data_IF_529799342183
#
_entry.id   IF_529799342183
#
_cell.length_a   1.000
_cell.length_b   1.000
_cell.length_c   1.000
_cell.angle_alpha   90.00
_cell.angle_beta   90.00
_cell.angle_gamma   90.00
#
_symmetry.space_group_name_H-M   'P 1'
#
loop_
_entity.id
_entity.type
_entity.pdbx_description
1 polymer ?
#
# COMPACT_ATOMS: atom_id res chain seq x y z
N UNK A 1 -39.28 41.24 39.35
CA UNK A 1 -39.07 39.68 39.79
C UNK A 1 -39.20 38.65 39.03
N UNK A 2 -39.97 38.16 38.74
CA UNK A 2 -40.55 36.92 37.76
C UNK A 2 -39.64 36.81 36.49
N UNK A 3 -39.25 38.01 35.51
CA UNK A 3 -38.40 38.34 34.48
C UNK A 3 -37.33 37.72 35.23
N UNK A 4 -36.80 38.13 35.79
CA UNK A 4 -35.49 37.94 35.95
C UNK A 4 -34.53 36.86 36.21
N UNK A 5 -35.44 35.83 36.99
CA UNK A 5 -35.52 34.36 37.47
C UNK A 5 -35.91 33.45 36.20
N UNK A 6 -36.47 34.08 35.64
CA UNK A 6 -36.67 33.31 33.82
C UNK A 6 -35.88 33.58 33.10
N UNK A 7 -34.90 34.53 32.95
CA UNK A 7 -33.93 35.06 32.24
C UNK A 7 -32.77 33.91 32.23
N UNK A 8 -32.38 34.14 33.80
CA UNK A 8 -31.45 33.75 34.67
C UNK A 8 -31.47 31.79 34.61
N UNK A 9 -32.95 31.44 34.53
CA UNK A 9 -33.04 30.30 34.30
C UNK A 9 -32.65 29.79 33.20
N UNK A 10 -32.99 30.92 31.56
CA UNK A 10 -32.71 29.87 29.92
C UNK A 10 -31.11 30.20 30.31
N UNK A 11 -30.81 31.55 30.76
CA UNK A 11 -29.39 31.56 30.66
C UNK A 11 -28.32 30.14 31.49
N UNK A 12 -28.92 29.57 32.59
CA UNK A 12 -28.05 28.44 32.96
C UNK A 12 -28.58 27.39 31.88
N UNK A 13 -29.46 26.75 31.57
CA UNK A 13 -30.07 26.35 30.89
C UNK A 13 -29.30 25.94 29.34
N UNK A 14 -29.02 26.97 29.22
CA UNK A 14 -28.20 27.56 27.68
C UNK A 14 -26.93 26.90 27.95
N UNK A 15 -26.19 27.47 28.84
CA UNK A 15 -24.82 27.21 29.59
C UNK A 15 -24.53 25.58 30.26
N UNK A 16 -25.82 25.53 30.53
CA UNK A 16 -25.35 23.78 30.97
C UNK A 16 -25.97 22.94 29.29
N UNK A 17 -26.35 23.02 28.37
CA UNK A 17 -26.33 22.48 27.82
C UNK A 17 -25.09 22.79 26.64
N UNK A 18 -24.55 23.56 26.78
CA UNK A 18 -23.36 23.81 25.61
C UNK A 18 -22.26 23.38 26.59
N UNK A 19 -21.77 23.23 28.20
CA UNK A 19 -21.22 22.33 29.10
C UNK A 19 -21.07 21.12 28.30
N UNK A 20 -22.50 20.50 28.55
CA UNK A 20 -22.87 18.90 28.00
C UNK A 20 -22.22 18.58 27.12
N UNK A 21 -22.31 19.43 25.85
CA UNK A 21 -22.23 19.48 24.26
C UNK A 21 -21.02 19.16 24.34
N UNK A 22 -20.19 19.72 24.74
CA UNK A 22 -18.36 20.29 25.20
C UNK A 22 -17.92 18.94 26.18
N UNK A 23 -18.10 17.72 26.69
CA UNK A 23 -17.76 16.57 27.12
C UNK A 23 -16.75 15.96 26.56
N UNK A 24 -16.24 15.54 26.73
CA UNK A 24 -14.76 14.77 26.28
C UNK A 24 -15.45 13.37 25.19
N UNK A 25 -16.68 12.61 26.10
CA UNK A 25 -17.56 11.67 25.60
C UNK A 25 -18.83 12.07 24.66
N UNK A 26 -19.39 12.93 24.80
CA UNK A 26 -19.90 13.62 23.67
C UNK A 26 -19.34 14.07 22.50
N UNK A 27 -18.14 14.90 22.24
CA UNK A 27 -17.02 14.99 21.67
C UNK A 27 -16.56 13.55 20.49
N UNK A 28 -16.13 12.88 21.85
CA UNK A 28 -16.27 11.61 20.90
C UNK A 28 -17.16 10.93 19.95
N UNK A 29 -18.46 11.28 20.85
CA UNK A 29 -19.76 10.32 19.79
C UNK A 29 -20.11 11.24 18.70
N UNK A 30 -19.62 13.04 18.95
CA UNK A 30 -20.08 13.24 17.53
C UNK A 30 -18.60 12.76 16.26
N UNK A 31 -17.07 12.82 17.14
CA UNK A 31 -16.20 12.31 16.25
C UNK A 31 -16.69 11.26 15.36
N UNK A 32 -17.27 9.63 16.32
CA UNK A 32 -17.48 8.83 15.41
C UNK A 32 -18.95 8.73 14.68
N UNK A 33 -19.79 9.55 14.54
CA UNK A 33 -20.69 10.32 14.15
C UNK A 33 -20.37 10.71 12.32
N UNK A 34 -19.15 11.66 12.95
CA UNK A 34 -18.75 12.24 11.24
C UNK A 34 -17.37 11.13 10.58
N UNK A 35 -17.09 10.05 11.72
CA UNK A 35 -16.40 8.95 11.08
C UNK A 35 -17.34 7.86 9.83
N UNK A 36 -18.29 7.46 10.54
CA UNK A 36 -19.70 7.11 9.95
C UNK A 36 -19.61 7.85 8.79
N UNK A 37 -20.08 9.11 8.65
CA UNK A 37 -20.11 9.85 7.74
C UNK A 37 -18.72 10.23 6.54
N UNK A 38 -18.31 9.32 6.79
CA UNK A 38 -17.24 9.57 5.86
C UNK A 38 -15.95 11.42 6.10
N UNK A 39 -16.35 11.75 6.83
CA UNK A 39 -16.03 13.44 7.07
C UNK A 39 -14.49 13.37 7.91
N UNK A 40 -13.77 12.25 7.69
CA UNK A 40 -12.57 12.12 8.51
C UNK A 40 -12.14 13.70 8.95
N UNK A 41 -11.84 14.81 8.84
CA UNK A 41 -11.23 15.98 8.76
C UNK A 41 -11.95 16.58 10.11
N UNK A 42 -13.20 16.19 9.81
CA UNK A 42 -14.44 16.58 11.53
C UNK A 42 -14.04 16.17 12.71
N UNK A 43 -14.18 14.83 12.15
CA UNK A 43 -13.87 13.83 13.07
C UNK A 43 -12.92 13.52 13.78
N UNK A 44 -11.46 14.16 13.17
CA UNK A 44 -10.26 14.31 13.96
C UNK A 44 -10.55 15.79 14.93
N UNK A 45 -10.91 17.19 14.42
CA UNK A 45 -11.27 18.21 15.27
C UNK A 45 -12.30 17.75 16.71
N UNK A 46 -13.54 17.33 16.25
CA UNK A 46 -14.01 16.56 17.90
C UNK A 46 -13.08 15.53 18.60
N UNK A 47 -12.28 14.73 18.01
CA UNK A 47 -11.58 13.65 18.39
C UNK A 47 -10.47 14.20 19.17
N UNK A 48 -9.75 15.21 18.91
CA UNK A 48 -8.91 16.19 19.27
C UNK A 48 -9.21 16.77 20.45
N UNK A 49 -10.10 17.20 20.61
CA UNK A 49 -10.57 18.32 21.47
C UNK A 49 -11.22 17.28 22.46
N UNK A 50 -11.51 16.32 22.15
CA UNK A 50 -11.72 15.22 22.84
C UNK A 50 -10.85 14.65 24.02
N UNK A 51 -9.54 14.02 23.69
CA UNK A 51 -8.16 13.92 24.02
C UNK A 51 -7.50 15.28 24.88
N UNK A 52 -7.94 16.35 24.14
CA UNK A 52 -7.40 17.56 25.02
C UNK A 52 -7.94 18.05 26.26
N UNK A 53 -9.67 17.80 26.68
CA UNK A 53 -10.15 17.85 27.71
C UNK A 53 -10.05 16.25 28.76
N UNK A 54 -9.46 15.26 28.15
CA UNK A 54 -9.45 13.78 28.78
C UNK A 54 -8.19 13.42 27.98
N UNK A 55 -6.82 13.69 28.28
CA UNK A 55 -5.83 13.11 27.55
C UNK A 55 -5.22 11.35 28.00
N UNK A 56 -5.92 10.92 28.66
CA UNK A 56 -6.41 9.63 29.03
C UNK A 56 -7.28 8.91 28.59
N UNK A 57 -8.39 9.59 27.53
CA UNK A 57 -9.43 8.80 27.39
C UNK A 57 -9.20 8.05 25.46
N UNK A 58 -8.55 7.03 25.95
CA UNK A 58 -8.24 5.63 25.51
C UNK A 58 -9.43 5.59 24.39
N UNK A 59 -10.23 5.44 23.92
CA UNK A 59 -11.73 5.17 23.01
C UNK A 59 -11.29 6.43 22.24
N UNK A 60 -11.14 7.90 22.35
CA UNK A 60 -10.85 8.62 21.62
C UNK A 60 -9.72 8.67 21.06
N UNK A 61 -8.46 8.03 21.78
CA UNK A 61 -6.56 7.88 20.91
C UNK A 61 -7.57 6.65 20.26
N UNK A 62 -8.03 5.76 20.38
CA UNK A 62 -8.16 4.13 19.45
C UNK A 62 -9.02 4.92 18.24
N UNK A 63 -10.06 6.26 18.03
CA UNK A 63 -10.72 6.37 17.28
C UNK A 63 -10.10 7.44 16.35
N UNK A 64 -8.94 8.03 16.78
CA UNK A 64 -7.81 8.91 16.27
C UNK A 64 -7.14 8.38 15.54
N UNK A 65 -6.36 7.00 16.52
CA UNK A 65 -5.72 6.13 15.45
C UNK A 65 -6.37 5.31 13.74
N UNK A 66 -7.58 4.96 14.10
CA UNK A 66 -8.22 4.30 13.00
C UNK A 66 -8.27 5.44 12.29
N UNK A 67 -8.78 6.71 12.34
CA UNK A 67 -9.41 7.76 11.29
C UNK A 67 -7.56 8.17 10.63
N UNK A 68 -6.17 8.16 11.12
CA UNK A 68 -5.12 8.77 10.91
C UNK A 68 -4.87 7.42 9.98
N UNK A 69 -4.88 5.62 10.58
CA UNK A 69 -4.96 4.81 9.53
C UNK A 69 -6.12 4.68 8.01
N UNK A 70 -6.69 5.17 8.38
CA UNK A 70 -8.00 5.41 7.28
C UNK A 70 -7.39 6.55 6.08
N UNK A 71 -6.42 7.76 6.27
CA UNK A 71 -6.37 8.48 6.25
C UNK A 71 -4.56 8.23 5.63
N UNK A 72 -4.22 7.34 6.14
CA UNK A 72 -2.68 6.79 5.73
C UNK A 72 -1.65 7.17 6.13
N UNK A 73 -1.71 7.93 7.43
CA UNK A 73 -0.70 8.72 8.35
C UNK A 73 -0.63 7.54 9.52
N UNK A 74 0.12 6.94 8.74
CA UNK A 74 0.72 5.79 9.34
C UNK A 74 1.40 6.33 11.18
N UNK A 75 2.25 7.14 11.14
CA UNK A 75 2.96 7.74 12.09
C UNK A 75 2.20 7.77 13.46
N UNK A 76 0.71 8.87 12.53
CA UNK A 76 0.18 9.57 13.82
C UNK A 76 -0.91 8.32 14.14
N UNK A 77 -0.66 7.53 13.52
CA UNK A 77 -2.16 6.56 13.88
C UNK A 77 -1.80 5.59 14.68
N UNK A 78 0.05 5.06 14.19
CA UNK A 78 0.50 3.92 15.59
C UNK A 78 1.15 4.77 17.16
N UNK A 79 1.08 6.57 16.69
CA UNK A 79 1.47 7.39 18.11
C UNK A 79 -0.20 6.82 18.98
N UNK A 80 -1.12 7.45 18.33
CA UNK A 80 -2.43 7.48 18.90
C UNK A 80 -2.77 6.15 19.36
N UNK A 81 -2.68 5.03 18.59
CA UNK A 81 -2.77 3.44 18.92
C UNK A 81 -2.31 3.24 20.05
N UNK A 82 -0.76 3.41 20.68
CA UNK A 82 -0.21 3.47 21.30
C UNK A 82 -0.47 3.94 22.60
N UNK A 83 -0.81 4.91 22.51
CA UNK A 83 -1.53 5.87 23.93
C UNK A 83 -2.57 5.42 24.19
N UNK A 84 -3.98 4.98 23.18
CA UNK A 84 -5.02 4.51 23.58
C UNK A 84 -4.33 2.75 24.49
N UNK A 85 -3.41 2.34 23.97
CA UNK A 85 -2.91 0.36 24.77
C UNK A 85 -2.34 1.11 25.60
N UNK A 86 -2.03 2.00 25.96
CA UNK A 86 -0.84 2.21 27.30
C UNK A 86 -2.03 2.73 28.02
N UNK A 87 -3.63 3.48 27.66
CA UNK A 87 -4.30 3.87 29.08
C UNK A 87 -5.44 2.74 29.40
N UNK A 88 -5.53 1.82 28.13
CA UNK A 88 -6.43 0.57 28.30
C UNK A 88 -5.94 -0.85 27.56
N UNK A 89 -4.82 -1.43 27.95
CA UNK A 89 -4.20 -2.20 27.47
C UNK A 89 -5.14 -4.01 27.34
N UNK A 90 -6.63 -4.11 27.07
CA UNK A 90 -7.52 -5.05 27.30
C UNK A 90 -8.68 -4.40 26.06
N UNK A 91 -8.33 -3.06 25.15
CA UNK A 91 -9.21 -2.21 24.61
C UNK A 91 -9.42 -3.60 23.21
N UNK A 92 -9.78 -4.45 22.92
CA UNK A 92 -9.61 -4.48 21.56
C UNK A 92 -9.40 -4.12 20.32
N UNK A 93 -10.41 -2.99 20.57
CA UNK A 93 -10.24 -2.19 19.21
C UNK A 93 -9.21 -1.56 18.48
N UNK A 94 -7.83 -1.38 19.84
CA UNK A 94 -7.28 -0.97 19.86
C UNK A 94 -6.19 -1.66 19.21
N UNK A 95 -5.57 -2.56 19.88
CA UNK A 95 -4.73 -3.86 19.42
C UNK A 95 -5.21 -4.44 17.81
N UNK A 96 -6.52 -4.15 17.63
CA UNK A 96 -6.85 -5.03 16.03
C UNK A 96 -6.27 -3.76 14.98
N UNK A 97 -6.58 -2.58 15.51
CA UNK A 97 -6.62 -1.55 14.18
C UNK A 97 -4.58 -1.16 14.69
N UNK A 98 -4.10 -1.53 15.95
CA UNK A 98 -2.76 -1.72 15.91
C UNK A 98 -2.04 -2.66 14.87
N UNK A 99 -2.66 -3.63 14.81
CA UNK A 99 -2.54 -5.32 13.87
C UNK A 99 -2.40 -4.77 12.38
N UNK A 100 -3.73 -4.35 12.14
CA UNK A 100 -4.03 -3.62 10.71
C UNK A 100 -3.06 -2.73 10.61
N UNK A 101 -2.13 -1.80 11.38
CA UNK A 101 -1.57 -0.71 11.08
C UNK A 101 -0.39 -1.44 10.43
N UNK A 102 -0.08 -2.38 11.40
CA UNK A 102 1.28 -3.62 10.84
C UNK A 102 1.25 -4.17 9.64
N UNK A 103 0.07 -4.16 9.63
CA UNK A 103 0.29 -5.34 7.98
C UNK A 103 -0.13 -4.23 7.17
N UNK A 104 -0.60 -3.26 7.13
CA UNK A 104 -0.62 -2.47 6.12
C UNK A 104 0.68 -1.25 5.94
N UNK A 105 1.76 -1.51 7.19
CA UNK A 105 3.46 -1.22 6.74
C UNK A 105 3.94 -2.46 6.53
N UNK A 106 3.45 -3.22 6.27
CA UNK A 106 4.10 -4.38 6.11
C UNK A 106 4.79 -5.28 6.94
N UNK A 107 4.77 -5.26 8.60
CA UNK A 107 4.91 -5.28 9.62
C UNK A 107 4.12 -6.71 10.17
N UNK A 108 4.42 -7.73 9.07
CA UNK A 108 3.20 -8.42 9.00
C UNK A 108 3.54 -9.61 10.69
N UNK A 109 5.05 -9.66 10.73
CA UNK A 109 5.08 -10.39 12.21
C UNK A 109 4.55 -9.95 13.39
N UNK A 110 4.98 -8.54 13.33
CA UNK A 110 4.58 -7.53 14.69
C UNK A 110 2.56 -7.53 14.56
N UNK A 111 2.10 -7.60 13.01
CA UNK A 111 0.29 -7.75 13.15
C UNK A 111 -0.10 -9.20 13.64
N UNK A 112 1.47 -10.21 13.56
CA UNK A 112 0.80 -11.83 14.11
C UNK A 112 0.33 -11.85 15.62
N UNK A 113 1.78 -11.19 16.01
CA UNK A 113 1.69 -11.47 17.22
C UNK A 113 0.88 -10.79 18.36
N UNK A 114 0.49 -9.51 17.98
CA UNK A 114 -0.98 -9.06 18.59
C UNK A 114 -1.77 -9.55 18.52
N UNK A 115 -2.21 -10.30 17.04
CA UNK A 115 -3.32 -10.92 16.99
C UNK A 115 -3.18 -12.29 17.97
N UNK A 116 -1.91 -12.87 17.90
CA UNK A 116 -1.86 -14.56 18.87
C UNK A 116 -2.50 -13.68 20.37
N UNK A 117 -1.80 -12.77 20.76
CA UNK A 117 -1.87 -12.31 22.36
C UNK A 117 -4.03 -11.79 22.04
N UNK A 118 -4.88 -11.34 21.44
CA UNK A 118 -5.91 -11.13 21.30
C UNK A 118 -6.64 -12.39 21.40
N UNK A 119 -6.36 -13.60 20.47
CA UNK A 119 -6.75 -14.49 20.43
C UNK A 119 -6.52 -15.32 21.87
N UNK A 120 -5.70 -15.44 22.31
CA UNK A 120 -5.86 -15.99 24.19
C UNK A 120 -6.64 -15.28 24.59
N UNK A 121 -6.98 -14.23 24.53
CA UNK A 121 -7.70 -13.51 25.57
C UNK A 121 -9.49 -13.37 25.22
N UNK A 122 -9.26 -13.51 23.49
CA UNK A 122 -11.02 -13.49 22.73
C UNK A 122 -10.88 -14.73 22.41
N UNK A 123 -10.80 -15.73 22.43
CA UNK A 123 -10.99 -16.97 21.10
C UNK A 123 -12.16 -17.11 20.74
N UNK A 124 -13.51 -16.64 21.23
CA UNK A 124 -14.35 -16.84 20.63
C UNK A 124 -14.88 -15.45 19.44
N UNK A 125 -13.87 -14.57 19.61
CA UNK A 125 -13.98 -13.35 18.72
C UNK A 125 -13.75 -13.81 17.03
N UNK A 126 -15.01 -13.80 16.26
CA UNK A 126 -14.87 -13.79 14.80
C UNK A 126 -13.73 -12.56 14.14
N UNK A 127 -13.64 -11.13 14.67
CA UNK A 127 -13.12 -10.53 14.13
C UNK A 127 -11.93 -10.74 14.19
N UNK A 128 -11.31 -11.36 15.66
CA UNK A 128 -9.70 -11.38 15.64
C UNK A 128 -9.26 -12.70 14.84
N UNK A 129 -9.89 -14.09 15.10
CA UNK A 129 -9.76 -15.11 13.64
C UNK A 129 -9.70 -14.93 12.02
N UNK A 130 -10.30 -13.64 11.73
CA UNK A 130 -10.52 -13.05 10.88
C UNK A 130 -9.45 -11.94 10.09
N UNK A 131 -8.70 -11.36 11.54
CA UNK A 131 -7.71 -10.59 11.56
C UNK A 131 -6.35 -11.36 11.67
N UNK A 132 -6.28 -12.41 12.33
CA UNK A 132 -5.20 -13.45 12.30
C UNK A 132 -4.77 -14.16 10.87
N UNK A 133 -5.83 -14.41 10.33
CA UNK A 133 -6.00 -14.90 9.01
C UNK A 133 -5.93 -14.68 8.22
N UNK A 134 -5.98 -13.23 7.92
CA UNK A 134 -5.77 -12.16 7.20
C UNK A 134 -4.19 -12.02 6.79
N UNK A 135 -3.65 -11.61 8.16
CA UNK A 135 -2.21 -11.57 8.51
C UNK A 135 -1.20 -12.44 7.90
N UNK A 136 -1.65 -13.59 8.58
CA UNK A 136 -0.64 -14.88 7.77
C UNK A 136 -1.40 -15.03 6.11
N UNK A 137 -1.84 -14.40 5.94
CA UNK A 137 -2.07 -14.74 4.29
C UNK A 137 -1.63 -13.60 3.76
N UNK A 138 -1.33 -12.46 4.15
CA UNK A 138 -0.45 -11.55 3.93
C UNK A 138 1.22 -11.72 3.99
N UNK A 139 1.42 -12.63 5.40
CA UNK A 139 2.79 -12.83 5.56
C UNK A 139 3.28 -14.21 4.47
N UNK A 140 2.26 -14.77 2.98
CA UNK A 140 2.81 -15.74 2.80
C UNK A 140 2.44 -16.90 3.23
N UNK A 141 2.13 -17.11 4.91
CA UNK A 141 1.68 -17.86 5.54
C UNK A 141 0.75 -18.97 5.75
N UNK A 142 0.46 -19.41 4.12
CA UNK A 142 -1.04 -19.74 3.79
C UNK A 142 -1.88 -21.24 4.71
N UNK A 143 -0.60 -21.99 5.84
CA UNK A 143 -1.05 -22.95 5.98
C UNK A 143 -1.49 -22.53 7.55
N UNK A 144 -1.22 -21.44 8.02
CA UNK A 144 -1.69 -21.07 9.16
C UNK A 144 -2.92 -20.25 8.54
N UNK A 145 -3.00 -19.42 7.76
CA UNK A 145 -3.86 -18.30 7.36
C UNK A 145 -5.02 -19.76 7.05
N UNK A 146 -5.10 -21.12 6.39
CA UNK A 146 -6.10 -22.00 6.15
C UNK A 146 -6.66 -22.26 7.90
N UNK A 147 -6.25 -22.51 8.62
CA UNK A 147 -6.63 -23.19 10.18
C UNK A 147 -7.35 -22.01 10.90
N UNK A 148 -6.64 -20.72 10.48
CA UNK A 148 -7.08 -19.52 11.17
C UNK A 148 -8.53 -19.04 10.19
N UNK A 149 -8.66 -19.44 9.17
CA UNK A 149 -10.01 -18.91 8.56
C UNK A 149 -11.07 -20.17 8.81
N UNK A 150 -10.38 -21.27 8.99
CA UNK A 150 -11.31 -22.57 9.22
C UNK A 150 -12.00 -22.39 10.74
N UNK A 151 -11.38 -21.69 11.92
CA UNK A 151 -11.25 -21.57 12.95
C UNK A 151 -12.25 -20.20 12.75
N UNK A 152 -12.44 -19.51 12.32
CA UNK A 152 -13.03 -18.07 12.05
C UNK A 152 -14.51 -18.55 11.61
N UNK A 153 -14.64 -19.94 10.78
CA UNK A 153 -15.68 -20.35 9.93
C UNK A 153 -16.30 -21.34 11.02
N UNK A 154 -15.90 -21.92 12.44
CA UNK A 154 -16.60 -22.51 12.95
C UNK A 154 -17.27 -21.51 13.81
N UNK A 155 -16.72 -20.12 13.88
CA UNK A 155 -17.83 -19.87 14.93
C UNK A 155 -18.65 -18.48 13.85
N UNK A 156 -18.56 -18.46 12.46
CA UNK A 156 -19.84 -18.23 11.55
C UNK A 156 -19.77 -19.09 10.34
N UNK A 157 -20.85 -20.34 10.21
CA UNK A 157 -20.61 -21.27 9.09
C UNK A 157 -20.48 -20.55 7.74
N UNK A 158 -21.39 -19.46 7.58
CA UNK A 158 -22.10 -18.56 6.47
C UNK A 158 -21.04 -17.43 5.94
N UNK A 159 -20.03 -16.99 6.83
CA UNK A 159 -19.40 -15.52 6.41
C UNK A 159 -18.37 -15.78 5.16
N UNK A 160 -18.97 -15.50 4.14
CA UNK A 160 -18.55 -15.91 2.65
C UNK A 160 -17.16 -14.89 1.95
N UNK A 161 -17.20 -14.16 3.08
CA UNK A 161 -15.53 -13.16 2.40
C UNK A 161 -14.40 -14.22 3.40
N UNK A 162 -15.03 -15.02 4.52
CA UNK A 162 -13.98 -15.54 5.05
C UNK A 162 -13.26 -17.22 3.91
N UNK A 163 -15.04 -17.76 3.62
CA UNK A 163 -14.66 -18.73 2.88
C UNK A 163 -13.64 -18.10 1.37
N UNK A 164 -14.21 -16.99 0.99
CA UNK A 164 -13.51 -17.12 -0.32
C UNK A 164 -11.99 -16.76 -0.17
N UNK A 165 -11.72 -15.90 0.88
CA UNK A 165 -10.29 -16.19 1.53
C UNK A 165 -9.80 -17.81 1.32
N UNK A 166 -10.31 -18.22 2.08
CA UNK A 166 -9.86 -19.30 2.84
C UNK A 166 -9.96 -20.53 1.18
N UNK A 167 -10.59 -20.22 0.06
CA UNK A 167 -10.65 -20.82 -1.01
C UNK A 167 -9.03 -20.01 -1.99
N UNK A 168 -8.97 -18.90 -1.69
CA UNK A 168 -7.48 -18.34 -2.25
C UNK A 168 -6.46 -18.67 -1.27
N UNK A 169 -6.34 -19.31 -0.35
CA UNK A 169 -5.60 -19.71 0.43
C UNK A 169 -5.02 -21.00 -0.08
N UNK A 170 -5.89 -22.10 0.19
CA UNK A 170 -5.93 -23.54 -0.85
C UNK A 170 -5.57 -23.36 -2.13
N UNK A 171 -5.69 -22.17 -3.12
CA UNK A 171 -5.02 -22.03 -4.69
C UNK A 171 -3.47 -21.64 -4.26
N UNK A 172 -3.34 -20.89 -3.39
CA UNK A 172 -1.71 -20.60 -2.81
C UNK A 172 -1.00 -21.83 -2.88
N UNK A 173 -1.60 -22.81 -1.94
CA UNK A 173 -1.38 -24.54 -1.62
C UNK A 173 -1.53 -25.22 -2.47
N UNK A 174 -1.92 -25.23 -4.05
CA UNK A 174 -2.36 -25.86 -5.48
C UNK A 174 -3.60 -26.95 -4.70
N UNK A 175 -4.25 -26.27 -3.55
CA UNK A 175 -5.34 -27.60 -3.43
C UNK A 175 -6.35 -27.12 -4.09
N UNK A 176 -6.42 -26.99 -5.35
CA UNK A 176 -7.24 -26.75 -6.11
C UNK A 176 -8.92 -27.38 -5.66
N UNK A 177 -9.06 -28.78 -5.78
CA UNK A 177 -10.44 -29.03 -4.84
C UNK A 177 -10.65 -28.03 -4.17
N UNK A 178 -10.43 -27.80 -2.95
CA UNK A 178 -10.47 -27.13 -1.78
C UNK A 178 -11.13 -25.48 -2.23
N UNK A 179 -10.07 -25.36 -2.89
CA UNK A 179 -10.51 -23.97 -3.62
C UNK A 179 -11.89 -23.93 -4.45
N UNK A 180 -12.13 -24.53 -4.99
CA UNK A 180 -13.04 -24.67 -6.00
C UNK A 180 -14.64 -25.41 -5.16
N UNK A 181 -14.19 -25.53 -4.05
CA UNK A 181 -15.71 -26.30 -2.93
C UNK A 181 -16.15 -24.77 -2.45
N UNK A 182 -14.75 -24.21 -1.86
CA UNK A 182 -15.30 -23.10 -0.93
C UNK A 182 -15.81 -21.83 -1.76
N UNK A 183 -15.23 -21.72 -2.63
CA UNK A 183 -15.53 -20.82 -3.88
C UNK A 183 -16.99 -21.07 -4.32
N UNK A 184 -17.39 -22.14 -4.76
CA UNK A 184 -18.85 -22.44 -4.82
C UNK A 184 -19.70 -22.35 -3.43
N UNK A 185 -19.21 -22.68 -2.63
CA UNK A 185 -19.98 -22.64 -0.86
C UNK A 185 -20.60 -20.98 -0.92
N UNK A 186 -18.79 -19.84 -0.99
CA UNK A 186 -19.51 -19.02 -1.19
C UNK A 186 -20.34 -17.64 -1.95
N UNK A 187 -20.48 -18.04 -3.37
CA UNK A 187 -21.51 -18.07 -4.53
C UNK A 187 -22.70 -18.69 -3.98
N UNK A 188 -22.62 -19.54 -3.49
CA UNK A 188 -23.82 -20.04 -2.78
C UNK A 188 -24.70 -19.43 -1.74
N UNK A 189 -24.29 -18.74 -1.24
CA UNK A 189 -24.46 -17.98 -0.09
C UNK A 189 -24.75 -16.58 -0.48
N UNK A 190 -23.65 -15.78 -1.45
CA UNK A 190 -23.70 -14.39 -2.09
C UNK A 190 -23.29 -14.86 -3.60
N UNK A 191 -24.32 -14.86 -4.64
CA UNK A 191 -24.09 -15.08 -6.23
C UNK A 191 -23.16 -13.66 -6.58
N UNK A 192 -23.27 -12.21 -6.26
CA UNK A 192 -22.79 -11.49 -6.43
C UNK A 192 -21.00 -11.02 -5.99
N UNK A 193 -20.41 -11.89 -5.39
CA UNK A 193 -19.04 -11.88 -5.15
C UNK A 193 -17.92 -11.71 -5.80
N UNK A 194 -17.78 -10.52 -6.54
CA UNK A 194 -16.57 -10.37 -7.86
C UNK A 194 -15.55 -11.50 -7.71
N UNK A 195 -14.72 -11.13 -6.25
CA UNK A 195 -13.47 -12.23 -5.66
C UNK A 195 -14.04 -13.22 -6.48
N UNK A 196 -14.80 -14.26 -5.79
CA UNK A 196 -15.02 -15.53 -5.52
C UNK A 196 -15.12 -15.92 -7.59
N UNK A 197 -16.36 -15.09 -7.54
CA UNK A 197 -16.48 -15.60 -9.43
C UNK A 197 -14.95 -15.20 -10.19
N UNK A 198 -14.79 -13.96 -9.86
CA UNK A 198 -13.05 -14.34 -10.65
C UNK A 198 -12.12 -14.65 -10.57
N UNK A 199 -11.59 -15.26 -9.38
CA UNK A 199 -10.54 -16.84 -9.11
C UNK A 199 -11.58 -17.54 -9.58
N UNK A 200 -12.70 -18.29 -9.27
CA UNK A 200 -13.24 -19.48 -9.93
C UNK A 200 -13.34 -19.80 -11.32
N UNK A 201 -13.84 -18.65 -11.97
CA UNK A 201 -13.66 -18.19 -13.22
C UNK A 201 -12.25 -18.52 -13.93
N UNK A 202 -11.16 -17.87 -13.21
CA UNK A 202 -9.93 -18.19 -13.41
C UNK A 202 -9.85 -19.57 -13.56
N UNK A 203 -9.59 -20.13 -12.43
CA UNK A 203 -9.42 -21.55 -11.97
C UNK A 203 -10.17 -22.66 -13.45
N UNK A 204 -11.65 -22.16 -13.83
CA UNK A 204 -12.42 -22.88 -15.01
C UNK A 204 -11.37 -22.93 -16.30
N UNK A 205 -11.07 -21.27 -16.57
CA UNK A 205 -10.70 -20.87 -17.80
C UNK A 205 -9.04 -21.68 -17.92
N UNK A 206 -8.30 -21.82 -16.96
CA UNK A 206 -6.86 -22.62 -16.77
C UNK A 206 -7.01 -24.39 -16.95
N UNK A 207 -8.18 -24.86 -16.75
CA UNK A 207 -8.65 -26.43 -16.53
C UNK A 207 -9.11 -26.11 -17.98
N UNK A 208 -9.46 -24.93 -18.85
CA UNK A 208 -9.90 -25.37 -19.92
C UNK A 208 -11.40 -25.38 -20.43
N UNK A 209 -11.96 -25.19 -19.58
CA UNK A 209 -13.64 -25.16 -19.08
C UNK A 209 -14.28 -23.83 -19.51
N UNK A 210 -14.48 -23.65 -20.78
CA UNK A 210 -14.44 -21.94 -21.25
C UNK A 210 -15.79 -21.73 -20.71
N UNK A 211 -16.59 -22.81 -21.03
CA UNK A 211 -18.29 -22.46 -20.94
C UNK A 211 -19.07 -22.18 -19.34
N UNK A 212 -17.75 -22.86 -18.39
CA UNK A 212 -17.83 -22.52 -17.05
C UNK A 212 -17.09 -21.22 -16.49
N UNK A 213 -16.02 -20.81 -17.40
CA UNK A 213 -15.44 -19.82 -16.73
C UNK A 213 -16.26 -18.74 -17.55
N UNK A 214 -16.71 -18.63 -18.72
CA UNK A 214 -17.18 -17.34 -19.07
C UNK A 214 -18.28 -16.31 -18.47
N UNK A 215 -19.44 -17.03 -17.52
CA UNK A 215 -20.34 -16.38 -17.28
C UNK A 215 -19.79 -16.06 -15.68
N UNK A 216 -18.92 -16.51 -15.06
CA UNK A 216 -18.22 -16.20 -13.76
C UNK A 216 -17.70 -15.40 -13.95
N UNK A 217 -16.91 -15.22 -14.91
CA UNK A 217 -15.92 -14.18 -15.20
C UNK A 217 -16.30 -12.19 -15.87
N UNK A 218 -17.58 -12.82 -16.43
CA UNK A 218 -18.48 -11.75 -16.76
C UNK A 218 -19.39 -11.11 -15.44
N UNK A 219 -19.68 -11.77 -14.46
CA UNK A 219 -20.27 -11.42 -13.63
C UNK A 219 -19.11 -11.05 -12.36
N UNK A 220 -17.80 -11.37 -12.20
CA UNK A 220 -17.06 -10.40 -11.50
C UNK A 220 -16.74 -9.37 -12.43
N UNK A 221 -16.48 -8.78 -13.15
CA UNK A 221 -16.05 -7.52 -14.05
C UNK A 221 -17.84 -6.96 -14.14
N UNK A 222 -18.48 -7.24 -14.23
CA UNK A 222 -20.02 -6.55 -13.80
C UNK A 222 -20.18 -5.80 -12.57
N UNK A 223 -19.75 -6.42 -11.49
CA UNK A 223 -20.14 -5.80 -9.86
C UNK A 223 -18.74 -5.23 -9.65
N UNK A 224 -17.65 -5.92 -10.14
CA UNK A 224 -16.02 -5.40 -10.23
C UNK A 224 -15.35 -5.06 -11.37
N UNK A 225 -15.99 -3.43 -11.99
CA UNK A 225 -14.74 -2.79 -13.58
C UNK A 225 -13.09 -2.70 -13.10
N UNK A 226 -13.12 -2.80 -12.05
CA UNK A 226 -12.05 -2.58 -11.58
C UNK A 226 -10.93 -3.98 -11.34
N UNK A 227 -11.51 -4.90 -11.47
CA UNK A 227 -10.95 -5.98 -11.26
C UNK A 227 -10.10 -6.23 -12.55
N UNK A 228 -8.77 -6.21 -12.69
CA UNK A 228 -8.34 -6.26 -13.94
C UNK A 228 -7.79 -7.80 -14.40
N UNK A 229 -7.59 -8.52 -12.94
CA UNK A 229 -7.32 -9.98 -13.10
C UNK A 229 -8.44 -10.45 -14.07
N UNK A 230 -9.19 -10.72 -13.71
CA UNK A 230 -10.31 -11.09 -13.93
C UNK A 230 -10.48 -10.83 -15.95
N UNK A 231 -10.98 -9.45 -16.01
CA UNK A 231 -10.91 -8.91 -17.03
C UNK A 231 -9.90 -9.47 -18.02
N UNK A 232 -8.62 -9.59 -17.68
CA UNK A 232 -7.77 -10.30 -17.94
C UNK A 232 -8.05 -11.84 -18.43
N UNK A 233 -8.35 -12.45 -17.61
CA UNK A 233 -9.14 -13.86 -17.64
C UNK A 233 -10.31 -14.04 -18.52
N UNK A 234 -11.09 -12.90 -19.07
CA UNK A 234 -12.22 -12.90 -19.71
C UNK A 234 -11.76 -12.62 -21.04
N UNK A 235 -11.00 -11.81 -21.25
CA UNK A 235 -10.19 -11.62 -22.29
C UNK A 235 -9.07 -13.01 -23.39
N UNK A 236 -8.91 -13.59 -22.39
CA UNK A 236 -8.01 -14.97 -22.42
C UNK A 236 -9.61 -15.77 -23.15
N UNK A 237 -10.75 -15.96 -22.06
CA UNK A 237 -11.58 -16.97 -22.36
C UNK A 237 -12.55 -16.41 -24.00
N UNK A 238 -12.71 -15.60 -24.22
CA UNK A 238 -13.79 -15.16 -25.10
C UNK A 238 -12.05 -15.49 -26.45
N UNK A 239 -10.95 -14.77 -26.25
CA UNK A 239 -9.75 -15.72 -26.99
C UNK A 239 -10.06 -16.61 -27.85
N UNK A 240 -9.89 -17.67 -26.56
CA UNK A 240 -9.73 -19.11 -27.03
C UNK A 240 -11.64 -19.72 -27.78
N UNK A 241 -12.44 -18.64 -27.62
CA UNK A 241 -14.00 -18.91 -28.11
C UNK A 241 -13.85 -18.52 -29.40
N UNK A 242 -12.94 -17.63 -29.80
CA UNK A 242 -13.06 -16.73 -30.80
C UNK A 242 -13.65 -15.79 -30.93
N UNK A 243 -14.04 -14.98 -30.49
CA UNK A 243 -15.03 -13.84 -30.28
C UNK A 243 -13.61 -12.59 -30.01
N UNK A 244 -13.09 -12.60 -30.73
CA UNK A 244 -12.01 -11.17 -31.01
C UNK A 244 -12.10 -10.02 -31.00
N UNK A 245 -13.71 -9.51 -31.26
CA UNK A 245 -13.64 -8.39 -31.10
C UNK A 245 -13.98 -8.07 -29.61
N UNK A 246 -14.91 -8.94 -29.13
CA UNK A 246 -14.69 -8.61 -27.36
C UNK A 246 -13.74 -8.66 -26.75
N UNK A 247 -12.61 -9.80 -27.16
CA UNK A 247 -11.43 -10.26 -26.69
C UNK A 247 -10.54 -8.52 -26.26
N UNK A 248 -10.35 -8.24 -27.67
CA UNK A 248 -9.45 -6.90 -27.76
C UNK A 248 -10.38 -5.89 -27.22
N UNK A 249 -11.66 -5.58 -26.70
CA UNK A 249 -12.38 -4.81 -25.85
C UNK A 249 -11.97 -4.80 -24.76
N UNK A 250 -11.99 -6.15 -24.14
CA UNK A 250 -11.17 -6.35 -22.90
C UNK A 250 -10.12 -6.52 -22.00
N UNK A 251 -9.11 -6.45 -23.66
CA UNK A 251 -7.60 -6.30 -23.10
C UNK A 251 -7.02 -4.84 -23.46
N UNK A 252 -7.97 -4.10 -24.03
CA UNK A 252 -7.80 -2.43 -24.11
C UNK A 252 -8.19 -1.54 -22.68
N UNK A 253 -9.76 -2.45 -22.09
CA UNK A 253 -9.86 -2.05 -20.72
C UNK A 253 -8.79 -2.46 -19.92
N UNK A 254 -8.11 -3.42 -19.54
CA UNK A 254 -7.27 -4.05 -18.94
C UNK A 254 -5.87 -3.05 -19.36
N UNK A 255 -5.29 -2.44 -20.19
CA UNK A 255 -4.09 -1.69 -20.56
C UNK A 255 -4.67 -0.55 -20.00
N UNK A 256 -5.79 -0.15 -19.85
CA UNK A 256 -6.45 1.42 -19.33
C UNK A 256 -6.10 1.33 -18.36
N UNK A 257 -6.32 0.25 -17.13
CA UNK A 257 -5.85 0.18 -15.96
C UNK A 257 -4.64 -0.29 -15.88
N UNK A 258 -3.59 -0.77 -16.54
CA UNK A 258 -2.78 -1.17 -16.20
C UNK A 258 -1.49 -1.15 -17.53
N UNK A 259 -0.97 0.27 -17.88
CA UNK A 259 0.01 0.01 -19.07
C UNK A 259 0.99 -0.36 -18.92
N UNK A 260 1.14 -1.18 -18.18
CA UNK A 260 2.80 -1.57 -18.27
C UNK A 260 1.97 -3.49 -17.85
N UNK A 261 0.87 -4.23 -18.27
CA UNK A 261 0.49 -5.44 -18.47
C UNK A 261 0.74 -5.67 -19.21
N UNK A 262 2.07 -6.59 -19.74
CA UNK A 262 2.86 -7.32 -20.91
C UNK A 262 1.63 -8.56 -21.17
N UNK A 263 1.36 -9.37 -20.72
CA UNK A 263 0.44 -9.75 -21.72
C UNK A 263 -1.00 -9.51 -21.99
N UNK A 264 -1.30 -8.45 -22.08
CA UNK A 264 -2.45 -7.88 -22.26
C UNK A 264 -2.29 -7.38 -23.53
N UNK A 265 -1.37 -6.62 -23.76
CA UNK A 265 -0.72 -6.42 -25.15
C UNK A 265 -0.18 -7.26 -26.33
N UNK A 266 0.17 -8.80 -25.84
CA UNK A 266 0.44 -9.21 -26.76
C UNK A 266 -0.94 -10.18 -27.20
N UNK A 267 -2.02 -10.57 -26.28
CA UNK A 267 -3.02 -10.74 -26.77
C UNK A 267 -4.04 -10.04 -27.20
N UNK A 268 -3.58 -8.70 -27.06
CA UNK A 268 -4.35 -7.75 -28.02
C UNK A 268 -4.19 -7.68 -29.31
N UNK A 269 -2.64 -7.78 -29.41
CA UNK A 269 -1.73 -7.58 -31.19
C UNK A 269 -2.58 -8.93 -31.61
N UNK A 270 -2.12 -10.13 -30.72
CA UNK A 270 -2.97 -11.33 -31.50
C UNK A 270 -4.85 -11.82 -31.72
N UNK A 271 -4.92 -10.57 -31.00
CA UNK A 271 -6.77 -10.56 -31.32
C UNK A 271 -6.91 -9.25 -32.42
N UNK A 272 -6.28 -8.05 -32.84
CA UNK A 272 -6.07 -7.32 -33.61
C UNK A 272 -5.58 -8.11 -35.18
N UNK A 273 -4.50 -9.08 -35.25
CA UNK A 273 -4.37 -9.62 -36.12
C UNK A 273 -5.54 -10.63 -36.48
N UNK A 274 -5.78 -11.24 -35.99
CA UNK A 274 -7.06 -11.83 -36.22
C UNK A 274 -8.45 -11.26 -36.67
N UNK A 275 -9.05 -9.93 -36.31
CA UNK A 275 -9.84 -8.86 -36.84
C UNK A 275 -9.40 -8.08 -37.95
N UNK A 276 -8.00 -8.66 -38.87
CA UNK A 276 -7.41 -7.72 -39.89
C UNK A 276 -6.82 -6.66 -39.69
N UNK A 277 -6.62 -5.80 -38.56
CA UNK A 277 -6.13 -4.75 -38.03
C UNK A 277 -5.02 -4.85 -37.55
N UNK A 278 -3.98 -4.47 -38.78
CA UNK A 278 -2.64 -5.12 -38.64
C UNK A 278 -1.83 -3.97 -38.11
N UNK A 279 -2.19 -2.30 -38.10
CA UNK A 279 -1.37 -1.85 -37.75
C UNK A 279 -1.94 -1.29 -36.28
N UNK A 280 -1.85 -1.55 -36.07
CA UNK A 280 -3.00 -1.57 -34.52
C UNK A 280 -2.13 -2.27 -33.60
N UNK A 281 -2.68 -3.89 -34.54
CA UNK A 281 -1.68 -5.18 -33.67
C UNK A 281 0.19 -4.83 -34.18
N UNK A 282 0.67 -4.48 -34.78
CA UNK A 282 2.10 -4.35 -34.78
C UNK A 282 2.75 -3.10 -33.56
N UNK A 283 1.75 -1.90 -33.28
CA UNK A 283 1.92 -0.87 -32.41
C UNK A 283 1.59 -1.91 -31.02
N UNK A 284 0.69 -2.28 -30.83
CA UNK A 284 0.48 -3.16 -29.59
C UNK A 284 1.84 -4.31 -29.12
N UNK A 285 2.17 -5.02 -30.28
CA UNK A 285 3.39 -5.84 -30.23
C UNK A 285 4.83 -5.00 -30.03
N UNK A 286 4.70 -4.11 -30.41
CA UNK A 286 5.90 -3.42 -30.04
C UNK A 286 6.16 -2.50 -28.52
N UNK A 287 5.12 -2.31 -28.00
CA UNK A 287 5.24 -2.13 -26.69
C UNK A 287 5.13 -3.30 -26.25
N UNK A 288 4.43 -4.81 -26.43
CA UNK A 288 4.36 -5.56 -25.79
C UNK A 288 6.06 -6.22 -25.32
N UNK A 289 7.23 -6.01 -26.98
CA UNK A 289 8.63 -6.36 -27.16
C UNK A 289 9.07 -5.38 -26.06
N UNK A 290 8.87 -4.14 -25.85
CA UNK A 290 9.52 -3.33 -24.76
C UNK A 290 9.16 -3.77 -23.61
N UNK A 291 7.98 -3.94 -23.19
CA UNK A 291 7.61 -4.24 -21.33
C UNK A 291 8.06 -5.56 -21.43
N UNK A 292 8.48 -6.63 -22.49
CA UNK A 292 8.91 -8.06 -22.28
C UNK A 292 10.49 -7.78 -22.00
N UNK A 293 11.16 -7.21 -22.48
CA UNK A 293 12.49 -6.49 -22.24
C UNK A 293 12.65 -5.98 -20.80
N UNK A 294 11.88 -5.24 -20.48
CA UNK A 294 11.63 -4.54 -19.24
C UNK A 294 11.78 -5.82 -17.85
N UNK A 295 10.24 -7.03 -18.34
CA UNK A 295 10.46 -7.58 -17.63
C UNK A 295 11.53 -8.52 -17.04
N UNK A 296 11.86 -9.40 -18.28
CA UNK A 296 13.11 -10.16 -18.45
C UNK A 296 14.47 -9.39 -17.53
N UNK A 297 14.45 -8.02 -17.78
CA UNK A 297 15.60 -7.78 -17.02
C UNK A 297 15.66 -7.50 -15.59
N UNK A 298 14.43 -7.08 -15.38
CA UNK A 298 13.80 -7.75 -13.70
C UNK A 298 13.96 -9.11 -13.10
N UNK A 299 13.66 -10.08 -13.82
CA UNK A 299 13.91 -11.52 -13.86
C UNK A 299 15.17 -11.83 -13.90
N UNK A 300 15.91 -11.77 -14.30
CA UNK A 300 17.72 -11.62 -14.47
C UNK A 300 18.26 -11.39 -13.04
N UNK A 301 17.56 -9.92 -12.70
CA UNK A 301 18.07 -9.45 -11.52
C UNK A 301 17.28 -10.44 -10.60
N UNK A 302 16.61 -10.89 -10.30
CA UNK A 302 15.50 -11.44 -9.11
C UNK A 302 16.54 -12.49 -9.00
N UNK A 303 16.33 -13.42 -9.84
CA UNK A 303 17.16 -14.27 -9.99
C UNK A 303 18.75 -14.54 -9.35
N UNK A 304 19.25 -13.42 -9.58
CA UNK A 304 20.69 -13.49 -9.33
C UNK A 304 20.66 -12.86 -7.55
N UNK A 305 19.47 -12.22 -7.33
CA UNK A 305 19.36 -12.63 -5.70
C UNK A 305 18.79 -14.05 -5.06
N UNK A 306 18.50 -14.58 -5.56
CA UNK A 306 17.84 -16.26 -5.16
C UNK A 306 19.47 -16.71 -4.82
N UNK A 307 20.62 -16.28 -5.80
CA UNK A 307 21.93 -17.21 -6.10
C UNK A 307 22.60 -16.76 -4.67
N UNK A 308 22.63 -15.30 -4.41
CA UNK A 308 23.52 -14.90 -3.17
C UNK A 308 22.68 -13.89 -2.74
N UNK A 309 21.37 -14.31 -1.76
CA UNK A 309 20.47 -13.83 -1.20
C UNK A 309 20.91 -12.58 0.10
N UNK A 310 21.74 -13.03 0.55
CA UNK A 310 22.79 -12.00 1.87
C UNK A 310 23.85 -11.17 0.77
N UNK A 311 23.26 -10.81 -0.25
CA UNK A 311 24.62 -9.61 -1.02
C UNK A 311 23.85 -8.41 -1.33
N UNK A 312 23.93 -7.71 -0.46
CA UNK A 312 23.88 -6.32 -0.48
C UNK A 312 23.71 -4.96 -2.09
N UNK A 313 24.67 -5.94 -2.53
CA UNK A 313 25.09 -5.13 -4.16
C UNK A 313 23.67 -5.20 -5.17
N UNK A 314 23.12 -6.70 -5.19
CA UNK A 314 22.16 -7.59 -6.18
C UNK A 314 20.95 -6.48 -5.52
N UNK A 315 20.59 -6.74 -4.32
CA UNK A 315 19.34 -5.66 -4.12
C UNK A 315 19.60 -4.03 -4.81
N UNK A 316 20.62 -3.68 -4.54
CA UNK A 316 20.72 -2.31 -4.98
C UNK A 316 21.05 -2.24 -6.48
N UNK A 317 21.30 -3.05 -7.35
CA UNK A 317 21.51 -3.36 -9.04
C UNK A 317 19.94 -3.80 -9.51
N UNK A 318 19.05 -3.83 -8.47
CA UNK A 318 17.89 -4.42 -8.70
C UNK A 318 16.90 -3.07 -8.45
N UNK A 319 17.46 -2.21 -7.55
CA UNK A 319 16.60 -1.03 -7.46
C UNK A 319 16.87 0.16 -8.10
N UNK A 320 18.08 -0.16 -8.50
CA UNK A 320 18.43 0.60 -9.98
C UNK A 320 17.75 0.45 -11.43
N UNK A 321 17.65 -0.89 -11.74
CA UNK A 321 16.42 -1.24 -12.59
C UNK A 321 14.84 -0.74 -12.45
N UNK A 322 14.88 -0.79 -11.07
CA UNK A 322 13.46 -0.38 -11.01
C UNK A 322 13.64 1.34 -11.15
N UNK A 323 14.29 1.91 -10.65
CA UNK A 323 14.59 3.27 -10.70
C UNK A 323 14.44 3.75 -12.16
N UNK A 324 15.48 2.91 -12.67
CA UNK A 324 15.13 3.42 -14.31
C UNK A 324 14.41 3.12 -15.33
N UNK A 325 13.03 2.72 -14.70
CA UNK A 325 11.81 2.30 -15.43
C UNK A 325 10.48 2.91 -14.32
N UNK A 326 10.97 3.77 -13.87
CA UNK A 326 10.31 4.49 -12.78
C UNK A 326 8.81 3.64 -11.66
N UNK A 327 9.64 2.69 -11.41
CA UNK A 327 9.27 2.01 -10.25
C UNK A 327 9.62 2.26 -8.74
N UNK A 328 9.08 3.26 -8.87
CA UNK A 328 9.95 4.02 -7.63
C UNK A 328 10.02 3.50 -6.11
N UNK A 329 8.76 2.72 -5.71
CA UNK A 329 8.66 2.09 -4.21
C UNK A 329 9.29 0.85 -4.25
N UNK A 330 9.20 0.30 -5.48
CA UNK A 330 10.15 -1.12 -5.69
C UNK A 330 11.20 -1.11 -5.17
N UNK A 331 11.97 0.49 -6.23
CA UNK A 331 13.34 0.98 -5.99
C UNK A 331 14.02 0.85 -4.29
N UNK A 332 13.00 1.78 -4.30
CA UNK A 332 13.33 2.52 -2.27
C UNK A 332 13.04 1.35 -1.73
N UNK A 333 12.44 0.29 -1.74
CA UNK A 333 12.27 -1.31 -0.99
C UNK A 333 13.62 -2.01 -0.94
N UNK A 334 14.01 -2.13 -2.44
CA UNK A 334 15.28 -2.96 -2.70
C UNK A 334 16.44 -1.95 -2.38
N UNK A 335 16.59 -0.69 -1.74
CA UNK A 335 17.72 -0.07 -1.50
C UNK A 335 17.93 0.00 -0.07
N UNK A 336 16.47 -0.04 0.66
CA UNK A 336 16.17 -0.43 1.85
C UNK A 336 16.54 -2.05 2.39
N UNK A 337 16.34 -2.84 1.41
CA UNK A 337 16.40 -4.32 1.77
C UNK A 337 18.60 -4.40 1.82
N UNK A 338 18.94 -3.40 0.94
CA UNK A 338 20.21 -3.72 0.77
C UNK A 338 20.93 -2.95 2.28
N UNK A 339 20.30 -2.47 2.62
CA UNK A 339 20.87 -1.32 3.57
C UNK A 339 20.48 -2.33 5.05
N UNK A 340 19.89 -2.87 4.97
CA UNK A 340 19.31 -3.91 6.09
C UNK A 340 20.02 -5.02 6.24
N UNK A 341 20.53 -5.71 4.97
CA UNK A 341 21.94 -6.54 4.90
C UNK A 341 23.16 -5.97 5.03
N UNK A 342 23.50 -4.75 4.62
CA UNK A 342 24.94 -4.09 5.17
C UNK A 342 24.44 -2.85 5.39
N UNK A 343 24.39 -2.19 7.02
CA UNK A 343 23.91 -1.03 7.20
C UNK A 343 25.24 0.26 6.75
N UNK A 344 26.34 -0.33 6.02
CA UNK A 344 27.49 -0.03 5.17
C UNK A 344 27.57 0.52 4.01
N UNK A 345 26.19 -0.47 3.42
CA UNK A 345 26.05 -0.08 1.99
C UNK A 345 26.19 1.80 1.59
N UNK A 346 26.69 1.97 1.49
CA UNK A 346 26.94 3.71 1.12
C UNK A 346 26.57 3.97 -0.78
N UNK A 347 26.42 3.41 -1.46
CA UNK A 347 26.01 3.25 -2.41
C UNK A 347 24.32 3.25 -2.37
N UNK A 348 23.78 2.25 -1.70
CA UNK A 348 22.55 2.18 -1.42
C UNK A 348 21.99 3.27 -0.73
N UNK A 349 22.94 3.98 0.36
CA UNK A 349 22.04 5.02 0.68
C UNK A 349 22.36 6.38 -0.11
N UNK A 350 23.09 6.56 -1.15
CA UNK A 350 23.47 7.75 -2.00
C UNK A 350 22.43 7.63 -3.11
N UNK A 351 21.92 6.41 -3.53
CA UNK A 351 20.94 6.02 -4.28
C UNK A 351 19.48 6.37 -3.88
N UNK A 352 19.07 6.22 -2.75
CA UNK A 352 18.06 6.53 -1.86
C UNK A 352 17.74 7.89 -1.76
N UNK A 353 18.85 8.71 -1.47
CA UNK A 353 18.96 10.31 -1.23
C UNK A 353 18.45 10.56 -2.20
N UNK A 354 19.49 10.13 -3.92
CA UNK A 354 18.81 10.34 -5.14
C UNK A 354 17.38 10.30 -5.65
N UNK A 355 17.08 9.43 -5.07
CA UNK A 355 15.60 9.01 -4.99
C UNK A 355 14.60 9.78 -4.75
N UNK A 356 14.79 10.05 -3.10
CA UNK A 356 13.88 11.06 -2.74
C UNK A 356 14.30 12.53 -3.22
N UNK A 357 15.20 13.20 -4.00
CA UNK A 357 15.36 14.18 -4.14
C UNK A 357 14.80 14.50 -5.11
N UNK A 358 14.65 13.26 -6.58
CA UNK A 358 13.71 13.32 -7.82
C UNK A 358 12.25 13.16 -7.39
N UNK A 359 11.92 12.13 -6.33
CA UNK A 359 10.54 12.48 -5.98
C UNK A 359 10.21 13.80 -4.95
N UNK A 360 10.67 14.25 -4.41
CA UNK A 360 10.29 15.63 -3.83
C UNK A 360 9.85 15.45 -2.19
N UNK A 361 9.89 13.97 -2.04
CA UNK A 361 9.64 13.43 -0.63
C UNK A 361 10.82 14.05 0.24
N UNK A 362 10.28 13.11 1.77
CA UNK A 362 10.90 13.33 2.54
C UNK A 362 12.24 14.30 2.72
N UNK A 363 12.75 15.40 2.64
CA UNK A 363 14.15 16.07 2.55
C UNK A 363 14.72 15.83 3.55
N UNK A 364 14.16 15.30 4.71
CA UNK A 364 15.11 15.24 5.37
C UNK A 364 15.78 14.20 5.83
N UNK A 365 15.39 13.22 5.34
CA UNK A 365 15.59 11.62 5.40
C UNK A 365 16.62 11.66 4.38
N UNK A 366 16.19 12.55 3.20
CA UNK A 366 17.40 12.45 1.68
C UNK A 366 18.59 13.15 2.52
N UNK A 367 18.55 14.26 3.16
CA UNK A 367 19.70 14.79 3.69
C UNK A 367 20.39 13.40 4.63
N UNK A 368 19.84 13.07 5.64
CA UNK A 368 20.38 11.83 6.49
C UNK A 368 21.36 11.17 5.32
N UNK A 369 20.62 10.05 4.83
CA UNK A 369 21.37 9.08 3.51
C UNK A 369 22.31 9.76 2.89
N UNK A 370 22.20 10.59 2.59
CA UNK A 370 23.31 11.81 1.99
C UNK A 370 24.68 12.00 2.50
N UNK A 371 24.16 12.16 3.58
CA UNK A 371 25.50 12.71 5.08
C UNK A 371 25.77 11.45 5.11
N UNK A 372 25.15 10.16 5.79
CA UNK A 372 25.94 8.68 6.00
C UNK A 372 26.55 8.51 4.80
N UNK A 373 26.40 8.74 3.49
CA UNK A 373 26.71 8.16 2.49
C UNK A 373 28.29 8.76 2.36
N UNK A 374 28.03 10.45 2.48
CA UNK A 374 29.29 10.63 2.28
C UNK A 374 30.73 10.77 3.57
N UNK A 375 30.02 10.37 4.57
CA UNK A 375 30.98 10.19 5.77
C UNK A 375 31.63 8.87 5.89
N UNK A 376 30.67 7.65 4.72
CA UNK A 376 32.04 6.29 4.58
C UNK A 376 32.49 6.83 3.80
N UNK A 377 32.36 7.55 2.95
CA UNK A 377 33.91 7.20 1.65
C UNK A 377 34.15 8.21 1.31
N UNK A 378 33.78 9.61 1.67
CA UNK A 378 34.37 11.32 1.54
C UNK A 378 34.36 11.49 0.40
N UNK A 379 32.91 10.98 -0.49
CA UNK A 379 32.96 10.86 -2.22
C UNK A 379 32.44 12.16 -3.09
N UNK A 380 33.50 13.06 -3.89
CA UNK A 380 33.07 13.87 -3.97
C UNK A 380 31.74 14.17 -5.19
N UNK A 381 31.42 13.02 -5.67
CA UNK A 381 29.58 12.37 -5.95
C UNK A 381 28.84 12.25 -4.93
N UNK A 382 29.41 11.95 -3.41
CA UNK A 382 28.01 12.02 -2.74
C UNK A 382 28.13 13.71 -1.72
N UNK A 383 29.33 14.22 -1.90
CA UNK A 383 28.94 15.36 -1.73
C UNK A 383 28.24 16.35 -2.40
N UNK A 384 28.24 16.26 -4.13
CA UNK A 384 27.15 16.34 -4.48
C UNK A 384 26.12 16.18 -4.36
N UNK A 385 25.85 15.10 -4.01
CA UNK A 385 24.44 14.31 -3.72
C UNK A 385 23.83 15.33 -2.40
N UNK A 386 24.55 15.41 -1.46
CA UNK A 386 24.30 15.75 -0.24
C UNK A 386 23.85 17.82 -0.67
N UNK A 387 24.60 18.37 -1.56
CA UNK A 387 24.08 19.41 -1.48
C UNK A 387 22.98 19.93 -2.30
N UNK A 388 22.37 18.61 -3.29
CA UNK A 388 21.44 18.51 -3.93
C UNK A 388 19.94 18.61 -2.91
N UNK A 389 20.09 17.66 -2.17
CA UNK A 389 19.70 17.07 -0.80
C UNK A 389 19.12 18.78 -0.03
N UNK A 390 20.12 19.34 0.24
CA UNK A 390 19.86 20.48 1.09
C UNK A 390 19.43 21.36 0.30
N UNK A 391 19.93 21.33 -0.68
CA UNK A 391 18.83 22.70 -1.80
C UNK A 391 17.08 22.30 -2.08
N UNK A 392 17.39 21.20 -2.58
CA UNK A 392 15.64 21.09 -1.90
C UNK A 392 14.89 20.98 -0.65
N UNK A 393 15.84 20.88 0.00
CA UNK A 393 15.18 20.90 1.61
C UNK A 393 14.80 22.13 1.77
N UNK A 394 15.41 23.80 1.44
CA UNK A 394 15.52 24.93 1.11
C UNK A 394 16.13 25.73 2.01
N UNK A 395 17.32 24.40 2.47
CA UNK A 395 18.85 25.26 3.04
C UNK A 395 19.76 25.17 2.22
N UNK A 396 19.87 26.73 1.63
CA UNK A 396 20.76 27.30 0.73
C UNK A 396 21.93 27.30 0.79
N UNK A 397 22.10 27.79 2.10
CA UNK A 397 23.63 28.13 2.40
C UNK A 397 23.91 26.61 2.57
N UNK A 398 23.78 25.73 3.28
CA UNK A 398 24.35 24.50 3.24
C UNK A 398 24.26 23.64 2.03
N UNK A 399 23.77 24.27 0.81
CA UNK A 399 23.46 23.66 -0.02
C UNK A 399 24.79 24.01 -0.68
N UNK A 400 25.15 25.50 -0.80
CA UNK A 400 25.96 26.15 -1.92
C UNK A 400 27.55 25.63 -1.16
N UNK A 401 27.09 25.64 0.03
CA UNK A 401 28.85 25.26 0.44
C UNK A 401 29.41 23.45 0.09
N UNK A 402 28.07 22.81 0.65
CA UNK A 402 28.12 21.51 -0.16
C UNK A 402 28.73 21.44 -1.51
N UNK A 403 28.40 22.11 -2.14
CA UNK A 403 28.22 21.72 -3.54
C UNK A 403 29.83 22.22 -3.95
N UNK A 404 30.39 23.73 -2.97
CA UNK A 404 31.18 24.25 -3.53
C UNK A 404 32.77 23.01 -3.05
N UNK A 405 32.52 22.09 -1.41
CA UNK A 405 34.11 21.78 -0.98
C UNK A 405 33.16 20.37 -2.29
N UNK A 406 32.43 20.01 -2.82
CA UNK A 406 32.54 18.63 -3.77
C UNK A 406 33.69 19.40 -5.29
N UNK A 407 32.87 20.34 -5.36
CA UNK A 407 34.33 21.23 -6.57
C UNK A 407 35.88 21.56 -6.12
N UNK A 408 35.60 21.42 -4.80
CA UNK A 408 37.10 21.78 -4.50
C UNK A 408 37.59 20.35 -4.35
N UNK A 409 37.09 19.75 -4.23
CA UNK A 409 37.88 17.64 -4.14
C UNK A 409 38.06 17.18 -5.32
N UNK A 410 37.08 18.17 -6.73
CA UNK A 410 37.13 17.51 -7.92
C UNK A 410 37.10 18.53 -8.72
N UNK A 411 38.19 18.99 -8.87
CA UNK A 411 38.05 20.56 -9.79
C UNK A 411 37.64 20.34 -11.33
N UNK A 412 37.53 19.32 -11.78
CA UNK A 412 37.49 19.03 -13.05
C UNK A 412 36.12 18.75 -13.90
N UNK A 413 35.52 18.82 -12.47
CA UNK A 413 34.23 18.25 -13.15
C UNK A 413 32.81 19.73 -13.23
N UNK A 414 33.17 19.53 -14.30
CA UNK A 414 31.85 20.51 -15.05
C UNK A 414 30.49 20.28 -14.56
N UNK A 415 30.36 18.95 -14.01
CA UNK A 415 28.47 18.84 -13.72
C UNK A 415 28.40 19.93 -12.01
N UNK A 416 29.43 19.41 -11.92
CA UNK A 416 29.65 20.23 -10.24
C UNK A 416 29.75 22.09 -10.39
N UNK A 417 30.33 22.43 -11.19
CA UNK A 417 30.29 24.00 -11.09
C UNK A 417 28.82 23.95 -12.14
N UNK A 418 28.43 23.15 -13.14
CA UNK A 418 27.13 23.56 -13.81
C UNK A 418 26.11 23.93 -12.45
N UNK A 419 25.90 22.30 -11.71
CA UNK A 419 25.26 22.94 -10.74
C UNK A 419 25.49 24.19 -9.64
N UNK A 420 26.42 24.08 -9.37
CA UNK A 420 26.36 25.71 -8.44
C UNK A 420 26.34 26.53 -9.62
N UNK A 421 26.33 26.87 -10.79
CA UNK A 421 25.53 28.25 -11.29
C UNK A 421 24.27 27.93 -11.03
N UNK A 422 23.22 26.73 -11.27
CA UNK A 422 22.12 26.67 -11.21
C UNK A 422 21.78 27.06 -10.06
N UNK A 423 22.40 26.40 -8.61
CA UNK A 423 22.09 26.62 -7.44
C UNK A 423 22.01 28.33 -6.97
N UNK A 424 22.81 28.76 -7.61
CA UNK A 424 23.18 30.80 -7.64
C UNK A 424 21.89 31.65 -8.06
N UNK A 425 21.68 30.96 -9.35
CA UNK A 425 20.59 31.52 -10.03
C UNK A 425 19.18 31.65 -9.36
N UNK A 426 19.21 30.28 -9.07
CA UNK A 426 17.97 30.25 -8.16
C UNK A 426 17.56 30.77 -7.10
N UNK A 427 18.62 31.24 -5.78
CA UNK A 427 19.12 32.25 -5.18
C UNK A 427 18.60 33.11 -4.99
N UNK A 428 19.01 33.69 -6.41
CA UNK A 428 19.15 35.25 -6.54
C UNK A 428 17.47 35.76 -6.96
N UNK A 429 16.73 34.52 -7.59
CA UNK A 429 15.15 34.70 -8.16
C UNK A 429 14.11 34.41 -6.85
N UNK A 430 14.88 34.03 -5.72
CA UNK A 430 14.12 33.70 -4.52
C UNK A 430 13.97 34.89 -3.33
N UNK A 431 15.45 36.01 -3.71
CA UNK A 431 15.24 36.79 -3.19
C UNK A 431 14.56 38.22 -3.70
#
# INVERSE_FOLDING_TARGET
GLSFVACLLIAIVGAVCDAVAQTPENLYARGMQAVRQGEYPQALQYLHRAVDLNPDFAKAHAALGTVYLQLGDFPASEKALAHAMRMAPDLVQAKSNLALLYARTERFDDAIRVYQDLIQKHPESLQVWLGIASAYQQADRYKEAIEAYQESLKRSPNHTAAMSNLASCYEAVKQEGQAIRYYKAALAQDPNLSMANGNLGAIYQKQGELDKALPLLEKAVQHDPGFTAARYCLGLVLTKKREFQRAAMEYQRVIAQQNDHVGAYYNLAQALFRLKRPEEGKQAMEIYRRLNAIAQEIEDRERAILIEPNNPLKQYQLGLVYAKYGKFPKAISAFQTALALDAKAHYALNALARLYILQGIESQDAIAHAEKAFHLTQSPQYMHTLALAYFQAGKRENALKAIQTAIEMDPENDAFRQTLTKMKEADEKTK
#
